data_IF_773354376489
#
_entry.id   IF_773354376489
#
_cell.length_a   1.000
_cell.length_b   1.000
_cell.length_c   1.000
_cell.angle_alpha   90.00
_cell.angle_beta   90.00
_cell.angle_gamma   90.00
#
_symmetry.space_group_name_H-M   'P 1'
#
loop_
_entity.id
_entity.type
_entity.pdbx_description
1 polymer ?
#
# COMPACT_ATOMS: atom_id res chain seq x y z
N UNK A 1 -1.06 21.59 -26.03
CA UNK A 1 0.14 20.87 -25.68
C UNK A 1 0.63 19.65 -26.21
N UNK A 2 1.55 19.36 -26.45
CA UNK A 2 2.14 17.81 -26.25
C UNK A 2 2.55 17.42 -25.18
N UNK A 3 2.38 16.30 -24.90
CA UNK A 3 2.56 15.84 -23.15
C UNK A 3 4.00 14.96 -23.22
N UNK A 4 4.90 15.54 -24.09
CA UNK A 4 6.72 14.91 -24.18
C UNK A 4 7.20 15.72 -22.72
N UNK A 5 6.39 16.55 -22.35
CA UNK A 5 7.43 17.99 -21.77
C UNK A 5 6.27 17.59 -20.22
N UNK A 6 7.28 17.58 -18.80
CA UNK A 6 6.89 17.98 -17.92
C UNK A 6 6.71 19.53 -17.88
N UNK A 7 5.68 19.89 -16.72
CA UNK A 7 5.21 21.26 -16.13
C UNK A 7 6.88 22.04 -15.60
N UNK A 8 7.26 22.74 -15.89
CA UNK A 8 8.67 23.34 -14.59
C UNK A 8 8.58 23.63 -13.22
N UNK A 9 9.34 22.74 -12.47
CA UNK A 9 8.85 22.77 -11.58
C UNK A 9 10.61 23.37 -10.46
N UNK A 10 10.69 24.01 -9.24
CA UNK A 10 12.10 24.29 -8.42
C UNK A 10 12.02 22.74 -7.87
N UNK A 11 13.64 22.33 -8.45
CA UNK A 11 13.73 21.04 -7.53
C UNK A 11 14.92 21.69 -6.20
N UNK A 12 14.48 21.55 -5.04
CA UNK A 12 15.23 21.47 -3.23
C UNK A 12 15.70 20.07 -3.12
N UNK A 13 16.86 19.93 -3.00
CA UNK A 13 17.55 18.63 -2.07
C UNK A 13 18.11 18.77 -0.24
N UNK A 14 17.13 19.00 0.44
CA UNK A 14 17.04 19.30 1.52
C UNK A 14 18.10 17.96 2.25
N UNK A 15 19.58 18.21 3.07
CA UNK A 15 20.20 17.56 3.69
C UNK A 15 19.27 16.78 4.84
N UNK A 16 18.61 17.15 5.63
CA UNK A 16 17.99 16.71 7.06
C UNK A 16 16.38 17.02 6.94
N UNK A 17 15.27 16.44 7.39
CA UNK A 17 14.08 16.13 7.97
C UNK A 17 13.28 17.70 7.74
N UNK A 18 14.12 18.48 8.85
CA UNK A 18 13.77 19.77 9.48
C UNK A 18 13.87 21.02 8.25
N UNK A 19 14.67 21.01 7.60
CA UNK A 19 14.58 21.82 6.29
C UNK A 19 13.62 21.34 5.30
N UNK A 20 13.06 20.00 5.06
CA UNK A 20 12.44 19.44 3.90
C UNK A 20 11.42 19.89 4.41
N UNK A 21 10.83 20.02 5.78
CA UNK A 21 9.45 20.48 6.35
C UNK A 21 9.45 21.94 6.26
N UNK A 22 10.74 22.60 6.53
CA UNK A 22 10.50 24.22 6.72
C UNK A 22 10.29 24.36 5.11
N UNK A 23 11.23 24.16 3.94
CA UNK A 23 10.53 24.12 2.68
C UNK A 23 9.34 23.78 2.27
N UNK A 24 8.47 22.78 2.80
CA UNK A 24 6.99 22.73 2.20
C UNK A 24 6.50 23.56 3.01
N UNK A 25 6.60 24.17 4.16
CA UNK A 25 5.68 24.62 5.28
C UNK A 25 5.53 26.19 4.24
N UNK A 26 6.85 26.81 3.85
CA UNK A 26 7.11 28.05 3.29
C UNK A 26 6.99 27.85 1.43
N UNK A 27 6.67 27.01 1.25
CA UNK A 27 6.21 26.82 -0.33
C UNK A 27 4.82 26.76 -0.33
N UNK A 28 3.83 25.50 0.95
CA UNK A 28 2.79 25.67 0.91
C UNK A 28 1.85 24.53 -0.44
N UNK A 29 0.78 24.86 -0.56
CA UNK A 29 0.28 23.92 -1.59
C UNK A 29 1.07 23.57 -2.71
N UNK A 30 1.76 23.98 -3.56
CA UNK A 30 2.87 24.24 -4.68
C UNK A 30 3.86 23.00 -4.30
N UNK A 31 4.27 22.54 -2.87
CA UNK A 31 5.20 21.55 -2.68
C UNK A 31 4.66 20.12 -2.35
N UNK A 32 5.90 18.88 -3.57
CA UNK A 32 5.65 18.04 -3.98
C UNK A 32 6.95 17.17 -3.09
N UNK A 33 6.79 16.25 -2.13
CA UNK A 33 7.56 15.32 -1.68
C UNK A 33 8.07 14.07 -2.59
N UNK A 34 9.60 14.36 -3.08
CA UNK A 34 9.81 12.80 -3.97
C UNK A 34 10.35 12.20 -3.55
N UNK A 35 10.75 11.09 -3.32
CA UNK A 35 11.03 9.48 -2.86
C UNK A 35 11.84 9.50 -3.86
N UNK A 36 11.77 8.10 -4.37
CA UNK A 36 12.04 7.37 -5.48
C UNK A 36 11.70 7.87 -6.38
N UNK A 37 10.52 8.72 -6.76
CA UNK A 37 9.86 9.24 -8.27
C UNK A 37 8.91 8.42 -9.05
N UNK A 38 9.01 6.73 -9.12
CA UNK A 38 8.42 6.31 -10.07
C UNK A 38 6.89 6.38 -10.06
N UNK A 39 6.54 6.95 -9.19
CA UNK A 39 5.01 7.26 -9.34
C UNK A 39 4.75 8.87 -9.65
N UNK A 40 5.39 9.62 -8.69
CA UNK A 40 5.34 11.16 -9.12
C UNK A 40 5.70 11.48 -10.48
N UNK A 41 7.23 11.03 -10.96
CA UNK A 41 7.22 10.96 -12.36
C UNK A 41 6.42 11.03 -13.41
N UNK A 42 5.41 9.76 -13.40
CA UNK A 42 4.24 9.93 -14.25
C UNK A 42 3.04 10.71 -14.24
N UNK A 43 3.01 10.84 -13.02
CA UNK A 43 1.62 12.00 -12.65
C UNK A 43 2.58 13.40 -13.47
N UNK A 44 3.22 13.51 -13.08
CA UNK A 44 4.18 14.75 -13.36
C UNK A 44 4.41 14.99 -15.38
N UNK A 45 4.71 13.49 -16.33
CA UNK A 45 4.89 13.60 -17.26
C UNK A 45 3.17 13.87 -18.22
N UNK A 46 2.16 13.35 -17.15
CA UNK A 46 0.96 13.61 -17.77
C UNK A 46 0.27 14.72 -17.17
N UNK A 47 0.49 15.23 -16.27
CA UNK A 47 0.43 16.72 -16.38
C UNK A 47 -1.00 16.45 -15.38
N UNK A 48 -1.40 15.78 -14.46
CA UNK A 48 -2.18 15.13 -13.74
C UNK A 48 -2.36 15.79 -12.33
N UNK A 49 -0.54 16.51 -11.84
CA UNK A 49 -0.12 16.90 -10.78
C UNK A 49 0.80 18.05 -11.26
N UNK A 50 0.96 19.21 -10.94
CA UNK A 50 1.86 19.84 -11.37
C UNK A 50 2.38 21.29 -10.01
N UNK A 51 3.09 20.17 -9.16
CA UNK A 51 3.35 20.79 -8.26
C UNK A 51 4.37 22.00 -9.09
N UNK A 52 4.51 22.95 -8.19
CA UNK A 52 5.44 24.29 -8.71
C UNK A 52 7.14 24.11 -7.40
N UNK A 53 7.07 23.42 -6.95
CA UNK A 53 8.32 22.91 -6.27
C UNK A 53 8.47 21.27 -5.98
N UNK A 54 9.31 20.65 -6.20
CA UNK A 54 9.49 19.03 -5.99
C UNK A 54 11.03 19.13 -4.67
N UNK A 55 10.48 18.53 -3.23
CA UNK A 55 11.27 18.55 -2.74
C UNK A 55 12.15 17.20 -2.35
N UNK A 56 13.02 16.78 -2.73
CA UNK A 56 13.98 15.28 -2.75
C UNK A 56 14.29 14.81 -1.80
N UNK A 57 13.91 14.03 -1.38
CA UNK A 57 14.37 13.03 0.30
C UNK A 57 15.23 12.83 0.22
N UNK A 58 15.77 11.81 -0.75
CA UNK A 58 16.47 10.67 -0.90
C UNK A 58 18.22 10.98 -0.20
N UNK A 59 18.36 12.55 -0.39
CA UNK A 59 19.33 12.87 0.20
C UNK A 59 19.39 12.81 2.16
N UNK A 60 18.56 12.67 2.45
CA UNK A 60 18.18 12.62 4.33
C UNK A 60 18.36 11.16 4.91
N UNK A 61 19.58 11.07 5.12
CA UNK A 61 20.21 9.67 5.78
C UNK A 61 19.22 9.47 6.81
N UNK A 62 18.73 10.07 7.41
CA UNK A 62 17.75 9.48 8.92
C UNK A 62 16.44 8.59 8.38
N UNK A 63 16.27 9.33 7.23
CA UNK A 63 14.96 8.35 6.88
C UNK A 63 15.37 7.36 6.09
N UNK A 64 16.64 6.03 6.01
CA UNK A 64 17.13 5.40 5.77
C UNK A 64 17.16 4.40 6.55
N UNK A 65 17.14 2.87 6.46
CA UNK A 65 18.07 2.08 6.76
C UNK A 65 16.88 0.94 7.62
N UNK A 66 17.27 -0.56 8.34
CA UNK A 66 16.84 -1.19 8.96
C UNK A 66 17.16 -1.24 9.99
N UNK A 67 16.77 -1.14 10.96
CA UNK A 67 17.28 -1.24 12.61
C UNK A 67 16.42 -2.46 13.45
N UNK A 68 17.00 -2.92 13.94
CA UNK A 68 16.50 -3.62 15.01
C UNK A 68 16.09 -2.52 16.72
N UNK A 69 14.88 -2.82 17.39
CA UNK A 69 14.78 -1.82 18.60
C UNK A 69 14.33 -3.35 19.16
N UNK A 70 13.96 -2.79 20.48
CA UNK A 70 13.31 -3.46 21.81
C UNK A 70 11.97 -4.03 21.58
N UNK A 71 11.17 -2.94 20.74
CA UNK A 71 9.92 -3.16 20.14
C UNK A 71 10.26 -3.96 18.93
N UNK A 72 11.32 -4.13 18.09
CA UNK A 72 10.88 -4.96 16.87
C UNK A 72 11.72 -4.66 16.09
N UNK A 73 11.24 -4.58 14.97
CA UNK A 73 11.76 -3.64 13.67
C UNK A 73 11.49 -2.96 13.03
N UNK A 74 12.74 -1.19 12.87
CA UNK A 74 12.10 0.07 12.24
C UNK A 74 12.91 -0.06 10.84
N UNK A 75 11.85 0.45 10.17
CA UNK A 75 12.80 0.75 8.57
C UNK A 75 12.25 2.38 8.48
N UNK A 76 12.89 2.79 8.06
CA UNK A 76 13.08 4.50 7.76
C UNK A 76 12.18 3.92 6.16
N UNK A 77 11.95 4.86 5.82
CA UNK A 77 10.65 4.67 4.73
C UNK A 77 11.13 5.57 3.81
N UNK A 78 12.18 5.67 3.42
CA UNK A 78 13.48 5.75 1.99
C UNK A 78 14.07 4.42 1.88
N UNK A 79 13.82 3.44 3.11
CA UNK A 79 14.82 2.17 2.48
C UNK A 79 14.57 1.64 1.36
N UNK A 80 14.87 1.24 0.44
CA UNK A 80 14.78 1.15 -0.99
C UNK A 80 13.99 -0.63 -0.73
N UNK A 81 13.26 -1.08 -1.77
CA UNK A 81 11.93 -2.03 -1.96
C UNK A 81 13.61 -3.69 -1.78
N UNK A 82 14.35 -3.07 -2.45
CA UNK A 82 15.16 -3.93 -2.89
C UNK A 82 16.07 -4.35 -1.63
N UNK A 83 16.34 -3.36 -1.01
CA UNK A 83 17.44 -3.72 0.38
C UNK A 83 16.31 -4.68 1.35
N UNK A 84 15.49 -4.07 1.61
CA UNK A 84 13.84 -4.76 2.28
C UNK A 84 14.00 -6.45 1.27
N UNK A 85 13.78 -6.51 0.52
CA UNK A 85 13.28 -7.64 -0.03
C UNK A 85 14.70 -8.39 -0.18
N UNK A 86 15.98 -8.26 0.08
CA UNK A 86 17.39 -9.04 0.43
C UNK A 86 17.76 -8.89 1.90
N UNK A 87 17.07 -7.93 2.86
CA UNK A 87 17.57 -8.20 4.14
C UNK A 87 17.24 -9.20 5.09
N UNK A 88 18.59 -9.83 5.34
CA UNK A 88 18.65 -11.24 6.11
C UNK A 88 17.55 -11.04 7.59
N UNK A 89 17.53 -9.80 8.03
CA UNK A 89 16.65 -9.12 9.60
C UNK A 89 15.44 -9.38 8.74
N UNK A 90 15.40 -8.62 7.84
CA UNK A 90 13.93 -8.58 7.63
C UNK A 90 13.48 -10.29 7.24
N UNK A 91 14.10 -10.81 6.43
CA UNK A 91 13.60 -12.17 5.80
C UNK A 91 13.37 -13.06 6.88
N UNK A 92 14.75 -12.84 8.09
CA UNK A 92 14.50 -14.09 9.23
C UNK A 92 13.10 -13.89 10.02
N UNK A 93 12.99 -12.29 10.21
CA UNK A 93 11.85 -11.48 11.65
C UNK A 93 10.38 -11.62 10.95
N UNK A 94 10.47 -11.00 9.30
CA UNK A 94 9.20 -10.43 8.83
C UNK A 94 9.37 -10.81 7.49
N UNK A 95 9.62 -12.11 6.99
CA UNK A 95 9.55 -12.79 5.79
C UNK A 95 8.07 -12.06 5.06
N UNK A 96 6.88 -11.76 5.72
CA UNK A 96 5.78 -11.43 4.54
C UNK A 96 6.42 -9.90 4.05
N UNK A 97 6.83 -8.74 5.00
CA UNK A 97 7.32 -7.41 4.00
C UNK A 97 8.68 -7.64 3.04
N UNK A 98 9.22 -8.60 3.68
CA UNK A 98 10.39 -9.34 2.24
C UNK A 98 9.84 -9.94 0.82
N UNK A 99 8.51 -10.63 1.46
CA UNK A 99 8.11 -11.74 0.00
C UNK A 99 7.16 -10.31 -0.91
N UNK A 100 6.43 -9.12 0.18
CA UNK A 100 5.49 -8.24 -0.56
C UNK A 100 6.81 -7.27 -1.28
N UNK A 101 7.61 -6.93 -0.93
CA UNK A 101 8.68 -6.21 -1.03
C UNK A 101 9.18 -6.41 -2.92
N UNK A 102 9.54 -7.61 -3.17
CA UNK A 102 10.10 -8.28 -4.02
C UNK A 102 9.02 -8.57 -5.12
N UNK A 103 7.91 -8.72 -4.63
CA UNK A 103 6.52 -8.95 -5.46
C UNK A 103 6.27 -7.20 -6.22
N UNK A 104 7.05 -6.29 -5.91
CA UNK A 104 7.28 -5.10 -6.56
C UNK A 104 7.30 -4.65 -7.86
N UNK A 105 6.18 -4.57 -8.86
CA UNK A 105 6.80 -3.89 -10.27
C UNK A 105 7.96 -5.16 -10.79
N UNK A 106 9.26 -4.22 -10.88
CA UNK A 106 10.13 -4.97 -11.45
C UNK A 106 11.62 -4.46 -10.69
N UNK A 107 12.69 -5.16 -10.86
CA UNK A 107 14.04 -4.85 -9.93
C UNK A 107 14.45 -3.74 -10.02
N UNK A 108 14.24 -3.45 -11.20
CA UNK A 108 14.43 -1.91 -11.41
C UNK A 108 14.17 -0.93 -10.90
N UNK A 109 12.55 -1.02 -10.88
CA UNK A 109 11.77 -0.12 -9.72
C UNK A 109 12.27 -0.16 -8.66
N UNK A 110 12.18 -1.72 -8.04
CA UNK A 110 13.21 -1.95 -6.71
C UNK A 110 13.97 -1.40 -6.31
N UNK A 111 14.79 -0.85 -6.90
CA UNK A 111 16.29 -0.48 -6.78
C UNK A 111 15.95 0.91 -6.41
N UNK A 112 14.80 1.59 -7.03
CA UNK A 112 14.92 3.30 -6.97
C UNK A 112 14.01 3.59 -6.01
N UNK A 113 12.67 2.61 -5.99
CA UNK A 113 11.35 2.75 -5.41
C UNK A 113 11.82 2.02 -3.43
N UNK A 114 11.21 3.38 -3.07
CA UNK A 114 11.22 3.38 -1.25
C UNK A 114 9.93 2.60 -0.65
N UNK A 115 10.05 2.49 0.26
CA UNK A 115 8.93 1.79 0.96
C UNK A 115 7.63 2.60 1.63
N UNK A 116 8.40 4.12 1.62
CA UNK A 116 7.27 5.08 1.91
C UNK A 116 6.58 5.52 0.73
N UNK A 117 7.34 5.74 -0.58
CA UNK A 117 6.82 5.74 -1.88
C UNK A 117 6.07 4.88 -2.06
N UNK A 118 5.96 3.01 -2.21
CA UNK A 118 5.25 2.45 -2.26
C UNK A 118 3.87 2.49 -1.28
N UNK A 119 4.01 2.67 -0.57
CA UNK A 119 3.13 2.81 0.64
C UNK A 119 2.17 4.32 0.33
N UNK A 120 2.74 5.27 0.04
CA UNK A 120 1.97 6.60 -0.33
C UNK A 120 1.84 6.73 -1.93
N UNK A 121 1.70 5.96 -2.59
CA UNK A 121 1.09 5.71 -4.35
C UNK A 121 -0.24 6.17 -3.95
N UNK A 122 -0.45 6.58 -5.05
CA UNK A 122 -1.92 7.89 -5.19
C UNK A 122 -2.73 6.57 -6.14
N UNK A 123 -3.70 6.42 -6.27
CA UNK A 123 -5.07 5.38 -6.66
C UNK A 123 -4.57 4.75 -8.52
N UNK A 124 -4.82 3.10 -7.80
CA UNK A 124 -4.92 2.70 -9.50
C UNK A 124 -5.93 2.90 -9.97
N UNK A 125 -6.40 3.71 -10.99
CA UNK A 125 -7.55 3.85 -11.84
C UNK A 125 -7.19 3.95 -13.36
N UNK A 126 -7.52 3.47 -14.58
CA UNK A 126 -7.28 3.80 -15.76
C UNK A 126 -7.72 5.49 -16.01
N UNK A 127 -8.68 5.71 -15.90
CA UNK A 127 -9.78 7.06 -16.06
C UNK A 127 -8.98 8.45 -14.91
N UNK A 128 -8.64 8.51 -13.91
CA UNK A 128 -7.61 9.03 -13.16
C UNK A 128 -6.48 9.64 -13.35
N UNK A 129 -5.46 8.00 -13.80
CA UNK A 129 -4.08 8.49 -14.62
C UNK A 129 -3.90 8.74 -15.69
N UNK A 130 -5.15 9.05 -16.93
CA UNK A 130 -5.14 9.45 -18.01
C UNK A 130 -5.75 10.95 -17.70
N UNK A 131 -6.19 11.42 -16.57
CA UNK A 131 -5.87 13.10 -16.39
C UNK A 131 -8.31 13.26 -16.54
N UNK A 132 -8.66 12.37 -16.49
CA UNK A 132 -9.77 12.33 -16.49
C UNK A 132 -10.38 12.80 -15.68
N UNK A 133 -11.14 14.05 -15.69
CA UNK A 133 -12.11 14.51 -14.72
C UNK A 133 -13.09 13.92 -13.82
N UNK A 134 -12.94 13.13 -13.14
CA UNK A 134 -13.92 12.41 -12.05
C UNK A 134 -13.79 12.90 -10.91
N UNK A 135 -14.72 12.05 -10.28
CA UNK A 135 -15.14 12.54 -8.65
C UNK A 135 -13.45 12.76 -7.46
N UNK A 136 -12.27 12.07 -8.15
CA UNK A 136 -11.27 11.95 -7.47
C UNK A 136 -10.61 13.11 -7.96
N UNK A 137 -10.64 13.44 -9.07
CA UNK A 137 -10.21 15.02 -10.18
C UNK A 137 -11.11 16.16 -9.95
N UNK A 138 -12.15 16.13 -8.92
CA UNK A 138 -12.94 17.55 -8.74
C UNK A 138 -13.87 17.59 -9.73
N UNK A 139 -14.17 16.21 -10.27
CA UNK A 139 -15.42 16.31 -11.45
C UNK A 139 -16.50 15.69 -10.62
N UNK A 140 -17.81 15.26 -11.54
CA UNK A 140 -19.00 15.19 -10.87
C UNK A 140 -19.35 13.61 -11.69
N UNK A 141 -18.62 12.71 -12.02
CA UNK A 141 -18.77 11.23 -12.74
C UNK A 141 -17.77 10.25 -12.21
N UNK A 142 -17.60 9.27 -12.09
CA UNK A 142 -16.71 8.04 -12.28
C UNK A 142 -17.14 6.82 -13.61
N UNK A 143 -16.22 7.54 -14.32
CA UNK A 143 -16.50 6.92 -15.28
C UNK A 143 -16.02 5.21 -15.94
N UNK A 144 -15.41 4.54 -14.48
CA UNK A 144 -15.20 3.35 -14.35
C UNK A 144 -16.35 2.38 -14.19
N UNK A 145 -17.12 3.13 -13.01
CA UNK A 145 -18.82 2.91 -12.85
C UNK A 145 -19.84 3.19 -13.09
N UNK A 146 -19.67 2.76 -14.75
CA UNK A 146 -20.66 2.87 -16.37
C UNK A 146 -20.58 1.69 -16.70
N UNK A 147 -21.71 1.43 -17.80
CA UNK A 147 -21.87 0.18 -18.21
C UNK A 147 -21.11 -0.38 -19.07
N UNK A 148 -20.24 0.52 -19.48
CA UNK A 148 -18.88 0.63 -20.65
C UNK A 148 -17.78 0.49 -20.22
N UNK A 149 -17.72 0.87 -18.79
CA UNK A 149 -16.43 1.56 -18.04
C UNK A 149 -15.45 0.43 -17.98
N UNK A 150 -14.06 0.33 -18.68
CA UNK A 150 -12.98 -0.24 -18.17
C UNK A 150 -12.99 -0.65 -16.73
N UNK A 151 -13.62 -1.67 -15.87
CA UNK A 151 -13.54 -1.31 -14.65
C UNK A 151 -12.87 -3.17 -14.06
N UNK A 152 -12.21 -3.73 -14.72
CA UNK A 152 -11.76 -5.09 -14.70
C UNK A 152 -10.98 -4.86 -13.61
N UNK A 153 -10.27 -4.01 -13.07
CA UNK A 153 -8.89 -4.07 -12.06
C UNK A 153 -9.07 -3.61 -10.46
N UNK A 154 -10.56 -2.23 -11.16
CA UNK A 154 -11.39 -1.81 -9.75
C UNK A 154 -11.78 -2.49 -8.30
N UNK A 155 -12.08 -2.00 -7.43
CA UNK A 155 -12.62 -2.34 -6.07
C UNK A 155 -13.69 -3.67 -6.34
N UNK A 156 -13.49 -4.69 -4.95
CA UNK A 156 -15.24 -5.13 -4.97
C UNK A 156 -15.39 -4.79 -3.66
N UNK A 157 -14.98 -4.10 -2.69
CA UNK A 157 -15.69 -3.51 -1.49
C UNK A 157 -14.90 -2.11 -0.81
N UNK A 158 -16.11 -0.89 0.04
CA UNK A 158 -15.59 0.13 -0.10
C UNK A 158 -16.11 1.21 -1.01
N UNK A 159 -16.50 0.75 -2.36
CA UNK A 159 -17.21 1.30 -3.20
C UNK A 159 -17.60 3.27 -2.31
N UNK A 160 -17.69 3.98 -3.12
CA UNK A 160 -18.46 5.14 -2.67
C UNK A 160 -18.33 6.07 -4.28
N UNK A 161 -17.91 6.74 -4.31
CA UNK A 161 -18.07 7.87 -5.27
C UNK A 161 -16.68 7.34 -6.43
N UNK A 162 -16.42 6.29 -5.68
CA UNK A 162 -14.98 6.31 -6.54
C UNK A 162 -14.65 4.98 -6.46
N UNK A 163 -14.39 3.75 -7.56
CA UNK A 163 -13.95 2.45 -7.30
C UNK A 163 -12.59 1.86 -7.65
N UNK A 164 -11.63 2.92 -7.74
CA UNK A 164 -9.94 2.64 -7.45
C UNK A 164 -9.91 1.56 -6.11
N UNK A 165 -8.68 1.35 -6.84
CA UNK A 165 -8.22 0.42 -5.66
C UNK A 165 -6.78 0.79 -5.45
N UNK A 166 -6.62 0.58 -4.06
CA UNK A 166 -4.74 0.78 -3.99
C UNK A 166 -3.90 -0.31 -4.67
N UNK A 167 -2.71 0.90 -5.03
CA UNK A 167 -2.08 -0.18 -5.58
C UNK A 167 -0.24 -0.99 -4.91
N UNK A 168 -0.52 -0.26 -3.54
CA UNK A 168 0.62 -0.40 -2.99
C UNK A 168 0.44 -2.47 -2.45
N UNK A 169 1.66 -3.43 -2.90
CA UNK A 169 2.01 -4.77 -2.36
C UNK A 169 2.34 -4.60 -1.05
N UNK A 170 2.90 -3.65 -0.73
CA UNK A 170 3.64 -3.50 0.85
C UNK A 170 2.79 -3.25 2.01
N UNK A 171 1.75 -2.36 1.04
CA UNK A 171 0.40 -2.08 2.51
C UNK A 171 -0.39 -3.05 2.79
N UNK A 172 -0.94 -4.06 1.92
CA UNK A 172 -1.50 -5.33 2.89
C UNK A 172 -0.56 -6.05 3.93
N UNK A 173 1.11 -5.95 3.64
CA UNK A 173 1.96 -6.75 4.66
C UNK A 173 1.79 -5.95 5.94
N UNK A 174 2.16 -4.52 5.36
CA UNK A 174 2.28 -3.61 6.47
C UNK A 174 0.95 -4.08 7.75
N UNK A 175 -0.16 -3.78 7.31
CA UNK A 175 -1.66 -4.33 7.74
C UNK A 175 -1.46 -5.44 8.41
N UNK A 176 -1.36 -6.89 7.90
CA UNK A 176 -1.61 -8.30 8.09
C UNK A 176 -0.16 -8.15 9.67
N UNK A 177 1.07 -7.31 9.47
CA UNK A 177 1.76 -7.55 10.37
C UNK A 177 1.68 -6.16 11.45
N UNK A 178 0.47 -5.54 11.70
CA UNK A 178 -0.12 -4.45 12.68
C UNK A 178 1.19 -3.36 12.37
N UNK A 179 1.72 -3.27 11.60
CA UNK A 179 2.75 -2.19 11.91
C UNK A 179 2.29 -0.84 11.99
N UNK A 180 3.06 0.08 12.85
CA UNK A 180 3.06 1.68 12.84
C UNK A 180 3.65 2.30 12.29
N UNK A 181 2.79 3.22 11.51
CA UNK A 181 3.56 4.49 10.76
C UNK A 181 4.04 5.50 11.08
N UNK A 182 5.22 5.80 11.36
CA UNK A 182 5.49 7.04 12.07
C UNK A 182 5.29 8.59 10.71
N UNK A 183 5.11 9.20 11.29
CA UNK A 183 4.76 10.52 10.46
C UNK A 183 5.22 11.97 11.42
N UNK A 184 5.61 12.67 10.47
CA UNK A 184 6.44 13.93 10.70
C UNK A 184 5.96 15.04 9.74
N UNK A 185 5.77 16.17 10.70
CA UNK A 185 5.01 17.42 10.21
C UNK A 185 5.28 18.79 10.79
N UNK A 186 4.72 19.69 10.60
CA UNK A 186 4.63 21.10 11.24
C UNK A 186 4.11 20.79 12.68
N UNK A 187 3.03 19.84 12.85
CA UNK A 187 2.30 19.56 14.05
C UNK A 187 3.50 18.84 14.93
N UNK A 188 4.58 18.32 14.84
CA UNK A 188 5.37 17.47 15.38
C UNK A 188 4.97 15.99 14.86
N UNK A 189 5.30 15.06 15.45
CA UNK A 189 5.11 13.58 15.37
C UNK A 189 3.96 13.00 15.87
N UNK A 190 3.49 12.02 14.96
CA UNK A 190 2.59 11.00 15.29
C UNK A 190 2.46 9.76 14.91
N UNK A 191 1.66 8.51 15.43
CA UNK A 191 2.34 7.68 15.04
C UNK A 191 0.59 6.78 14.95
N UNK A 192 0.56 6.51 14.03
CA UNK A 192 -0.91 5.47 13.52
C UNK A 192 -0.93 4.05 13.49
N UNK A 193 -1.66 3.14 13.71
CA UNK A 193 -1.36 2.06 13.07
C UNK A 193 -1.78 2.19 11.49
N UNK A 194 -0.71 0.77 10.81
CA UNK A 194 -0.63 0.84 9.14
C UNK A 194 -2.32 0.79 8.66
N UNK A 195 -3.41 0.43 9.42
CA UNK A 195 -4.86 0.51 8.50
C UNK A 195 -5.56 1.52 8.90
N UNK A 196 -4.94 2.25 9.68
CA UNK A 196 -5.55 3.70 10.42
C UNK A 196 -4.61 4.98 8.62
N UNK A 197 -3.09 4.41 8.40
CA UNK A 197 -2.65 5.27 7.52
C UNK A 197 -3.47 5.55 6.09
N UNK A 198 -4.03 4.43 5.53
CA UNK A 198 -4.75 4.40 4.61
C UNK A 198 -6.13 5.02 4.37
N UNK A 199 -6.33 5.57 3.68
CA UNK A 199 -7.66 6.40 3.52
C UNK A 199 -8.45 5.88 2.38
N UNK A 200 -10.02 5.61 2.83
CA UNK A 200 -10.75 5.08 1.36
C UNK A 200 -11.78 6.39 1.20
N UNK A 201 -12.42 6.22 -0.13
CA UNK A 201 -13.12 7.21 -0.70
C UNK A 201 -14.56 8.18 0.02
N UNK A 202 -14.54 6.92 1.16
CA UNK A 202 -15.92 7.60 1.68
C UNK A 202 -15.48 8.71 2.48
N UNK A 203 -14.31 8.65 3.06
CA UNK A 203 -13.60 9.55 3.96
C UNK A 203 -13.24 10.53 3.66
N UNK A 204 -12.00 10.38 2.45
CA UNK A 204 -11.89 11.79 1.74
C UNK A 204 -11.31 10.98 0.03
N UNK A 205 -11.71 11.56 -0.83
CA UNK A 205 -11.68 11.07 -2.37
C UNK A 205 -10.90 11.41 -2.78
N UNK A 206 -10.00 12.56 -2.70
CA UNK A 206 -8.69 13.34 -2.98
C UNK A 206 -7.91 11.98 -2.56
N UNK A 207 -7.41 11.80 -1.10
CA UNK A 207 -6.38 11.28 -0.91
C UNK A 207 -6.44 9.90 -1.01
N UNK A 208 -5.09 8.85 -0.38
CA UNK A 208 -4.91 7.70 -0.31
C UNK A 208 -4.29 7.49 0.84
N UNK A 209 -3.87 8.42 1.78
CA UNK A 209 -3.45 8.44 3.17
C UNK A 209 -3.70 9.44 3.92
N UNK A 210 -3.73 9.11 5.41
CA UNK A 210 -3.41 9.83 6.71
C UNK A 210 -2.65 11.59 6.79
N UNK A 211 -1.82 11.40 5.39
CA UNK A 211 -0.76 12.49 5.14
C UNK A 211 -1.31 13.68 5.50
N UNK A 212 -1.71 14.73 6.34
CA UNK A 212 -1.62 16.07 6.41
C UNK A 212 -0.64 16.59 5.43
N UNK A 213 -1.36 18.00 5.02
CA UNK A 213 -0.40 18.80 4.04
C UNK A 213 1.27 19.14 4.41
N UNK A 214 2.18 18.72 3.99
CA UNK A 214 3.33 19.14 5.23
C UNK A 214 3.82 18.19 5.61
N UNK A 215 2.99 16.76 5.76
CA UNK A 215 3.59 15.46 6.65
C UNK A 215 4.44 14.81 5.81
N UNK A 216 5.30 14.23 6.18
CA UNK A 216 6.41 12.60 5.77
C UNK A 216 5.96 11.86 6.29
N UNK A 217 5.82 10.48 5.46
CA UNK A 217 6.35 9.32 6.30
C UNK A 217 7.69 9.17 6.63
N UNK A 218 8.25 9.55 8.22
CA UNK A 218 9.45 8.96 8.29
C UNK A 218 10.12 7.66 8.59
N UNK A 219 9.40 6.53 8.76
CA UNK A 219 9.25 5.36 9.24
C UNK A 219 8.69 4.41 9.87
N UNK A 220 8.71 3.23 9.61
CA UNK A 220 7.61 2.17 9.30
C UNK A 220 7.96 1.13 10.36
N UNK A 221 7.45 0.97 11.88
CA UNK A 221 7.60 0.01 12.56
C UNK A 221 6.98 -1.40 12.48
N UNK A 222 7.29 -2.28 12.65
CA UNK A 222 7.23 -3.67 12.56
C UNK A 222 7.48 -4.30 13.97
N UNK A 223 5.69 -4.83 14.71
CA UNK A 223 6.03 -4.84 16.32
C UNK A 223 6.77 -6.50 16.20
N UNK A 224 7.43 -6.98 17.93
CA UNK A 224 8.13 -7.72 17.57
C UNK A 224 7.30 -8.75 18.33
N UNK A 225 5.87 -9.14 18.23
CA UNK A 225 4.81 -10.04 18.44
C UNK A 225 4.43 -10.84 17.28
N UNK A 226 4.86 -9.88 15.97
CA UNK A 226 4.95 -10.97 15.05
C UNK A 226 6.71 -10.88 14.13
N UNK A 227 7.14 -11.35 14.97
CA UNK A 227 8.42 -11.38 14.57
C UNK A 227 8.62 -13.07 14.39
N UNK A 228 9.11 -14.13 13.34
CA UNK A 228 8.72 -15.30 13.54
C UNK A 228 7.86 -15.52 13.25
N UNK A 229 6.91 -14.98 13.12
CA UNK A 229 5.36 -15.74 12.54
C UNK A 229 5.16 -16.12 11.44
N UNK A 230 4.48 -17.41 11.18
CA UNK A 230 4.16 -17.93 9.92
C UNK A 230 3.57 -17.14 8.82
N UNK A 231 4.05 -16.63 7.91
CA UNK A 231 3.77 -15.56 6.94
C UNK A 231 3.08 -16.81 5.77
N UNK A 232 2.66 -15.82 5.27
CA UNK A 232 2.04 -16.11 3.55
C UNK A 232 1.96 -14.63 2.33
N UNK A 233 2.17 -14.82 1.74
CA UNK A 233 2.28 -13.69 0.51
C UNK A 233 1.99 -14.47 -0.71
N UNK A 234 0.54 -13.74 -1.16
CA UNK A 234 0.65 -14.07 -2.62
C UNK A 234 0.15 -12.78 -3.26
N UNK A 235 0.53 -12.82 -4.80
CA UNK A 235 0.35 -11.69 -5.98
C UNK A 235 -0.03 -11.90 -6.94
N UNK A 236 -1.32 -12.41 -7.05
CA UNK A 236 -1.66 -12.73 -8.99
C UNK A 236 -1.97 -11.26 -9.66
N UNK A 237 -1.14 -11.37 -10.45
CA UNK A 237 -1.05 -10.40 -11.96
C UNK A 237 -1.44 -10.61 -13.00
N UNK A 238 -1.52 -10.12 -13.94
CA UNK A 238 -1.32 -10.37 -15.39
C UNK A 238 -0.47 -10.64 -16.15
N UNK A 239 1.02 -10.30 -15.26
CA UNK A 239 2.44 -10.75 -15.76
C UNK A 239 2.79 -10.66 -14.04
N UNK A 240 4.15 -11.63 -14.29
CA UNK A 240 4.67 -11.54 -13.44
C UNK A 240 6.36 -10.74 -13.23
N UNK A 241 5.79 -9.30 -13.39
CA UNK A 241 6.91 -8.36 -13.44
C UNK A 241 6.07 -7.28 -13.93
N UNK A 242 6.34 -5.73 -13.54
CA UNK A 242 6.06 -4.83 -14.23
C UNK A 242 4.58 -5.00 -14.40
N UNK A 243 3.86 -5.27 -12.94
CA UNK A 243 2.05 -5.15 -12.80
C UNK A 243 2.01 -4.65 -11.68
N UNK A 244 0.53 -4.88 -11.34
CA UNK A 244 0.02 -4.61 -9.99
C UNK A 244 -0.91 -5.57 -9.85
N UNK A 245 -1.01 -6.02 -8.69
CA UNK A 245 -2.08 -6.18 -7.94
C UNK A 245 -3.32 -6.86 -8.81
N UNK A 246 -3.99 -7.72 -9.39
CA UNK A 246 -5.63 -8.25 -9.52
C UNK A 246 -5.98 -8.31 -8.19
N UNK A 247 -5.70 -9.34 -7.43
CA UNK A 247 -5.63 -9.75 -5.81
C UNK A 247 -4.07 -10.06 -5.45
N UNK A 248 -4.04 -9.24 -4.09
CA UNK A 248 -3.07 -9.91 -3.18
C UNK A 248 -3.42 -10.28 -2.05
N UNK A 249 -2.44 -11.42 -1.13
CA UNK A 249 -2.90 -11.76 0.23
C UNK A 249 -1.59 -11.62 1.24
N UNK A 250 -1.93 -11.29 2.04
CA UNK A 250 -0.49 -10.87 2.98
C UNK A 250 -1.49 -11.37 4.47
N UNK A 251 -0.85 -12.72 4.92
CA UNK A 251 -1.20 -13.28 5.90
C UNK A 251 -0.22 -13.49 6.99
N UNK A 252 -0.40 -13.07 8.63
CA UNK A 252 0.66 -13.40 9.64
C UNK A 252 -0.39 -14.47 10.89
N UNK A 253 0.70 -15.29 10.94
CA UNK A 253 -0.15 -16.49 11.88
C UNK A 253 0.63 -17.21 12.98
N UNK A 254 0.19 -17.32 14.17
CA UNK A 254 0.57 -17.71 14.95
C UNK A 254 0.10 -19.16 15.20
N UNK A 255 0.83 -20.46 15.07
CA UNK A 255 -0.27 -21.47 15.50
C UNK A 255 0.64 -22.33 16.38
N UNK A 256 -0.25 -22.76 17.43
CA UNK A 256 0.05 -23.65 18.53
C UNK A 256 -0.93 -24.64 18.67
N UNK A 257 -0.11 -25.69 19.34
CA UNK A 257 -0.84 -26.83 18.97
C UNK A 257 -2.12 -27.62 18.05
N UNK A 258 -1.05 -27.11 16.62
CA UNK A 258 -1.95 -27.72 15.57
C UNK A 258 -3.43 -26.87 15.21
N UNK A 259 -3.32 -25.37 16.28
CA UNK A 259 -4.63 -24.26 16.22
C UNK A 259 -4.17 -22.98 15.36
N UNK A 260 -4.96 -22.56 14.79
CA UNK A 260 -4.33 -20.79 14.73
C UNK A 260 -4.78 -19.72 16.37
N UNK A 261 -3.82 -19.69 17.20
CA UNK A 261 -3.76 -19.22 17.97
C UNK A 261 -3.80 -17.48 17.95
N UNK A 262 -3.36 -17.33 16.84
CA UNK A 262 -3.53 -15.76 16.15
C UNK A 262 -3.61 -15.69 14.64
N UNK A 263 -3.85 -14.81 14.19
CA UNK A 263 -3.85 -14.31 12.83
C UNK A 263 -4.42 -12.83 12.29
N UNK A 264 -3.73 -12.60 11.49
CA UNK A 264 -3.99 -11.39 10.94
C UNK A 264 -3.95 -11.02 8.74
N UNK A 265 -4.66 -11.13 8.33
CA UNK A 265 -4.98 -10.90 7.31
C UNK A 265 -5.11 -10.16 6.44
N UNK A 266 -4.59 -9.35 5.20
CA UNK A 266 -5.01 -8.10 4.56
C UNK A 266 -5.12 -8.61 3.21
N UNK A 267 -5.76 -7.62 1.97
CA UNK A 267 -5.99 -7.97 0.94
C UNK A 267 -5.37 -6.33 0.42
N UNK A 268 -4.64 -6.97 -0.99
CA UNK A 268 -4.29 -5.09 -1.94
C UNK A 268 -5.09 -5.76 -2.82
N UNK A 269 -5.34 -4.43 -3.87
CA UNK A 269 -5.87 -4.55 -5.36
C UNK A 269 -7.34 -5.09 -5.23
N UNK A 270 -7.94 -4.61 -3.85
CA UNK A 270 -9.85 -5.25 -3.80
C UNK A 270 -10.80 -3.98 -3.31
N UNK A 271 -9.76 -3.14 -2.83
CA UNK A 271 -10.78 -2.17 -2.03
C UNK A 271 -9.73 -0.77 -2.47
N UNK A 272 -9.98 0.82 -1.98
CA UNK A 272 -8.55 1.60 -2.04
C UNK A 272 -8.06 1.76 -1.37
N UNK A 273 -8.12 0.99 -0.44
CA UNK A 273 -6.70 0.94 1.13
C UNK A 273 -6.47 -0.88 0.72
N UNK A 274 -5.61 -1.19 1.49
CA UNK A 274 -5.32 -2.42 2.07
C UNK A 274 -6.62 -3.24 2.57
N UNK A 275 -6.83 -4.23 2.48
CA UNK A 275 -8.56 -4.42 3.41
C UNK A 275 -7.71 -5.23 4.12
N UNK A 276 -7.79 -5.35 5.59
CA UNK A 276 -7.75 -6.43 6.75
C UNK A 276 -9.21 -6.96 6.76
N UNK A 277 -8.98 -8.25 6.94
CA UNK A 277 -10.07 -9.33 6.62
C UNK A 277 -10.27 -9.71 8.42
N UNK A 278 -10.99 -8.77 8.79
CA UNK A 278 -11.16 -8.86 10.60
C UNK A 278 -12.48 -9.80 11.10
N UNK A 279 -13.46 -9.99 9.76
CA UNK A 279 -14.40 -11.23 10.17
C UNK A 279 -13.84 -12.52 9.99
N UNK A 280 -12.77 -12.76 8.89
CA UNK A 280 -12.14 -13.79 8.51
C UNK A 280 -11.53 -14.05 9.94
N UNK A 281 -10.60 -13.11 10.28
CA UNK A 281 -9.40 -13.84 11.91
C UNK A 281 -10.34 -14.18 12.81
N UNK A 282 -11.39 -13.50 13.26
CA UNK A 282 -12.52 -13.34 14.56
C UNK A 282 -13.21 -14.73 13.94
N UNK A 283 -13.68 -15.68 13.08
CA UNK A 283 -14.33 -16.84 12.77
C UNK A 283 -13.22 -17.63 12.96
N UNK A 284 -11.71 -17.42 12.42
CA UNK A 284 -11.11 -18.45 12.35
C UNK A 284 -10.17 -18.35 13.25
N UNK A 285 -9.68 -17.68 14.56
CA UNK A 285 -9.06 -17.98 15.58
C UNK A 285 -9.06 -19.38 16.88
N UNK A 286 -8.34 -19.68 17.35
CA UNK A 286 -8.57 -21.01 17.86
C UNK A 286 -8.89 -22.01 17.00
N UNK A 287 -9.27 -22.06 15.59
CA UNK A 287 -9.59 -23.42 14.73
C UNK A 287 -8.34 -24.17 14.91
N UNK A 288 -8.45 -25.09 13.72
CA UNK A 288 -7.65 -26.16 13.62
C UNK A 288 -7.13 -25.81 12.24
N UNK A 289 -5.67 -25.27 12.26
CA UNK A 289 -5.06 -25.15 11.08
C UNK A 289 -5.20 -26.26 10.25
N UNK A 290 -6.29 -26.04 9.07
CA UNK A 290 -6.53 -27.03 8.39
C UNK A 290 -7.54 -26.38 7.40
N UNK A 291 -7.80 -27.63 6.07
CA UNK A 291 -8.89 -27.46 4.87
C UNK A 291 -10.13 -26.92 5.22
N UNK A 292 -10.57 -27.62 5.96
CA UNK A 292 -12.07 -26.87 6.69
C UNK A 292 -12.11 -25.35 7.34
N UNK A 293 -11.30 -25.02 8.17
CA UNK A 293 -10.95 -24.17 8.28
C UNK A 293 -10.59 -22.99 7.24
N UNK A 294 -9.49 -22.99 6.39
CA UNK A 294 -9.00 -22.53 5.24
C UNK A 294 -10.35 -22.31 4.13
N UNK A 295 -11.27 -23.32 3.82
CA UNK A 295 -12.47 -23.12 2.78
C UNK A 295 -13.65 -21.98 4.06
N UNK A 296 -13.40 -22.32 5.59
CA UNK A 296 -14.36 -21.53 6.09
C UNK A 296 -14.11 -19.40 5.68
N UNK A 297 -12.60 -19.68 6.61
CA UNK A 297 -12.08 -18.34 5.84
C UNK A 297 -12.11 -18.09 4.08
N UNK A 298 -12.25 -19.09 3.46
CA UNK A 298 -12.32 -18.51 2.06
C UNK A 298 -13.98 -17.82 1.79
N UNK A 299 -15.07 -18.70 2.27
CA UNK A 299 -16.30 -18.26 2.09
C UNK A 299 -16.47 -16.55 2.60
N UNK A 300 -16.17 -16.26 4.25
CA UNK A 300 -16.56 -15.22 4.83
C UNK A 300 -15.31 -13.83 3.78
N UNK A 301 -14.55 -14.14 2.95
CA UNK A 301 -13.75 -12.91 3.03
C UNK A 301 -14.33 -12.23 1.94
N UNK A 302 -14.84 -13.16 1.32
CA UNK A 302 -16.09 -12.40 -0.04
C UNK A 302 -17.26 -12.19 0.51
N UNK A 303 -17.93 -12.20 1.87
CA UNK A 303 -18.84 -11.84 1.81
C UNK A 303 -18.97 -10.24 1.43
N UNK A 304 -20.22 -9.44 1.39
CA UNK A 304 -20.23 -8.60 1.07
C UNK A 304 -19.79 -7.70 -0.66
N UNK A 305 -18.69 -8.64 -1.24
CA UNK A 305 -18.42 -8.21 -2.17
C UNK A 305 -19.37 -7.73 -3.22
N UNK A 306 -19.48 -6.59 -3.49
CA UNK A 306 -19.71 -5.82 -4.76
C UNK A 306 -18.83 -6.12 -6.31
N UNK A 307 -19.64 -6.68 -7.14
CA UNK A 307 -18.93 -6.52 -8.70
C UNK A 307 -19.19 -5.65 -9.36
N UNK A 308 -17.86 -5.14 -10.17
CA UNK A 308 -18.51 -4.33 -11.83
C UNK A 308 -18.82 -5.12 -12.38
N UNK A 309 -18.72 -4.58 -13.74
CA UNK A 309 -19.00 -5.17 -15.07
C UNK A 309 -17.99 -6.44 -15.44
N UNK A 310 -17.17 -6.35 -14.83
CA UNK A 310 -15.50 -6.64 -15.56
C UNK A 310 -14.78 -7.26 -14.73
N UNK A 311 -15.13 -7.39 -13.38
CA UNK A 311 -14.20 -7.96 -11.97
C UNK A 311 -14.62 -9.00 -11.36
N UNK A 312 -15.11 -9.91 -11.88
CA UNK A 312 -15.95 -10.88 -11.14
C UNK A 312 -15.25 -12.09 -10.43
N UNK A 313 -14.45 -12.08 -11.92
CA UNK A 313 -13.44 -13.11 -11.34
C UNK A 313 -12.36 -12.71 -9.91
N UNK A 314 -12.80 -11.68 -9.64
CA UNK A 314 -11.46 -10.90 -8.57
C UNK A 314 -12.14 -11.84 -7.24
N UNK A 315 -13.72 -11.94 -6.85
CA UNK A 315 -14.19 -12.92 -6.34
C UNK A 315 -13.78 -14.52 -6.04
N UNK A 316 -13.83 -15.50 -6.50
CA UNK A 316 -13.18 -16.59 -6.69
C UNK A 316 -11.95 -16.64 -6.22
N UNK A 317 -10.91 -15.95 -6.87
CA UNK A 317 -9.36 -15.37 -6.98
C UNK A 317 -9.39 -15.13 -5.32
N UNK A 318 -10.27 -13.99 -4.79
CA UNK A 318 -9.34 -13.56 -3.47
C UNK A 318 -10.62 -14.64 -2.62
N UNK A 319 -11.50 -15.52 -2.98
CA UNK A 319 -11.32 -16.57 -1.75
C UNK A 319 -10.16 -17.58 -2.15
N UNK A 320 -10.20 -17.79 -2.76
CA UNK A 320 -8.75 -18.85 -3.34
C UNK A 320 -7.80 -18.62 -2.78
N UNK A 321 -7.45 -17.43 -2.77
CA UNK A 321 -6.22 -17.04 -1.98
C UNK A 321 -6.18 -16.98 -0.75
N UNK A 322 -7.71 -16.55 0.24
CA UNK A 322 -7.29 -16.84 1.53
C UNK A 322 -7.47 -17.97 1.90
N UNK A 323 -8.14 -19.07 0.97
CA UNK A 323 -7.89 -20.61 1.34
C UNK A 323 -6.91 -21.27 1.30
N UNK A 324 -5.61 -20.49 0.55
CA UNK A 324 -4.62 -21.23 0.50
C UNK A 324 -3.74 -20.51 1.49
N UNK A 325 -3.61 -18.80 1.68
CA UNK A 325 -3.29 -18.74 2.95
C UNK A 325 -3.15 -19.29 4.34
N UNK A 326 -4.20 -20.09 4.76
CA UNK A 326 -4.78 -20.56 5.28
C UNK A 326 -3.78 -22.34 5.52
N UNK A 327 -3.89 -22.77 4.58
CA UNK A 327 -3.94 -24.10 3.61
C UNK A 327 -2.34 -23.94 4.11
N UNK A 328 -1.29 -23.24 3.24
CA UNK A 328 -0.05 -23.55 2.47
C UNK A 328 0.59 -22.81 3.39
N UNK A 329 0.58 -21.96 4.57
CA UNK A 329 1.54 -20.97 5.65
C UNK A 329 2.12 -22.50 6.50
#
# INVERSE_FOLDING_TARGET
MPRDMMPHFELYQPDTLESALDLAERIGPGAWFLAGGNDSLDWFKDRNKRPTAVIELTGIRALHGIRATAQGLEIGALTKLTEIENSPLVRAQFGLLAAAAGRVASPQIRNSGTLGGNLCQDARCWYYRYGVTCYRAGGNACYADTPQGMNREHCLFGASRCVAVSPTDTGAACVALDARMVLRGPGGERILPAEEFFVGPSTDITRMTALEPGEVLTAVHLPAEWAGARFYFEKVADRNTWDFALVSIAAAMRIEDGKLARIRMACGGVECVPRRLTSVEAAVTGRPHNEETAALAAGLAVAGATTLNFNQFKVPLMANLVRRAIRDA
#
